data_IF_471424619542
#
_entry.id   IF_471424619542
#
_cell.length_a   1.000
_cell.length_b   1.000
_cell.length_c   1.000
_cell.angle_alpha   90.00
_cell.angle_beta   90.00
_cell.angle_gamma   90.00
#
_symmetry.space_group_name_H-M   'P 1'
#
loop_
_entity.id
_entity.type
_entity.pdbx_description
1 polymer ?
#
# COMPACT_ATOMS: atom_id res chain seq x y z
N UNK A 1 -25.54 8.55 2.91
CA UNK A 1 -24.90 7.48 4.13
C UNK A 1 -23.73 7.54 3.89
N UNK A 2 -22.65 8.21 5.10
CA UNK A 2 -21.53 8.20 4.89
C UNK A 2 -21.00 7.12 5.39
N UNK A 3 -20.22 6.25 4.38
CA UNK A 3 -19.62 5.42 4.37
C UNK A 3 -18.69 5.00 5.43
N UNK A 4 -18.85 4.47 6.36
CA UNK A 4 -17.86 4.67 7.53
C UNK A 4 -16.09 4.26 7.23
N UNK A 5 -15.53 5.07 6.81
CA UNK A 5 -14.29 5.28 6.15
C UNK A 5 -13.01 4.66 7.31
N UNK A 6 -13.48 4.54 9.04
CA UNK A 6 -12.93 3.37 9.50
C UNK A 6 -12.52 2.11 9.61
N UNK A 7 -14.61 1.71 8.65
CA UNK A 7 -14.28 0.24 9.08
C UNK A 7 -13.72 -0.35 7.56
N UNK A 8 -14.14 0.24 6.33
CA UNK A 8 -12.93 0.25 5.32
C UNK A 8 -11.43 0.33 5.18
N UNK A 9 -10.82 0.93 6.06
CA UNK A 9 -9.41 0.99 6.73
C UNK A 9 -9.09 -0.29 7.53
N UNK A 10 -10.23 -0.59 8.37
CA UNK A 10 -10.01 -1.69 9.03
C UNK A 10 -9.89 -3.10 8.28
N UNK A 11 -10.84 -2.96 7.61
CA UNK A 11 -10.75 -4.07 6.68
C UNK A 11 -9.58 -4.69 5.79
N UNK A 12 -9.31 -3.47 4.84
CA UNK A 12 -8.31 -3.20 4.16
C UNK A 12 -6.99 -3.55 4.55
N UNK A 13 -7.01 -3.41 5.87
CA UNK A 13 -5.68 -3.71 7.11
C UNK A 13 -5.88 -5.23 7.32
N UNK A 14 -6.49 -5.51 7.59
CA UNK A 14 -6.67 -6.73 8.13
C UNK A 14 -6.37 -8.10 6.99
N UNK A 15 -7.16 -7.44 5.71
CA UNK A 15 -6.84 -7.75 4.29
C UNK A 15 -5.18 -8.02 4.27
N UNK A 16 -4.18 -7.08 4.17
CA UNK A 16 -3.09 -6.84 4.08
C UNK A 16 -2.37 -8.27 5.00
N UNK A 17 -2.74 -7.94 6.70
CA UNK A 17 -2.16 -8.32 7.42
C UNK A 17 -2.66 -10.41 7.14
N UNK A 18 -3.69 -10.20 6.98
CA UNK A 18 -3.90 -11.99 6.59
C UNK A 18 -3.20 -12.60 5.29
N UNK A 19 -2.50 -11.92 4.52
CA UNK A 19 -1.41 -12.08 3.34
C UNK A 19 0.25 -12.23 4.09
N UNK A 20 0.16 -11.03 4.70
CA UNK A 20 1.52 -11.18 5.70
C UNK A 20 1.78 -12.27 5.89
N UNK A 21 0.82 -12.24 7.27
CA UNK A 21 0.88 -13.96 8.21
C UNK A 21 0.89 -15.03 7.38
N UNK A 22 0.57 -15.28 5.88
CA UNK A 22 0.59 -16.50 5.05
C UNK A 22 1.86 -16.39 4.08
N UNK A 23 2.36 -15.55 4.05
CA UNK A 23 3.44 -14.96 3.36
C UNK A 23 4.47 -15.54 4.32
N UNK A 24 4.52 -15.13 5.39
CA UNK A 24 5.65 -16.14 6.75
C UNK A 24 5.34 -17.73 6.82
N UNK A 25 4.20 -18.09 6.23
CA UNK A 25 3.89 -19.56 6.38
C UNK A 25 3.92 -20.87 5.59
N UNK A 26 5.22 -20.11 4.20
CA UNK A 26 5.42 -21.59 3.51
C UNK A 26 6.89 -21.07 3.18
N UNK A 27 7.48 -22.46 3.19
CA UNK A 27 8.52 -23.29 4.21
C UNK A 27 9.86 -23.68 3.77
N UNK A 28 10.75 -23.36 5.38
CA UNK A 28 11.81 -24.69 5.34
C UNK A 28 11.93 -25.05 6.06
N UNK A 29 11.88 -26.44 5.88
CA UNK A 29 11.42 -27.69 6.75
C UNK A 29 11.32 -27.25 8.30
N UNK A 30 10.38 -27.99 8.29
CA UNK A 30 9.61 -28.40 10.13
C UNK A 30 10.50 -28.74 11.12
N UNK A 31 11.67 -27.56 11.11
CA UNK A 31 12.56 -27.28 12.74
C UNK A 31 12.54 -26.81 13.63
N UNK A 32 12.02 -25.45 12.89
CA UNK A 32 12.51 -24.29 14.21
C UNK A 32 10.77 -23.46 14.17
N UNK A 33 9.85 -24.36 14.81
CA UNK A 33 8.58 -23.23 15.13
C UNK A 33 8.86 -22.27 16.20
N UNK A 34 9.88 -22.79 17.22
CA UNK A 34 9.62 -21.19 18.39
C UNK A 34 10.59 -20.35 17.81
N UNK A 35 11.53 -20.23 17.01
CA UNK A 35 11.84 -18.93 16.05
C UNK A 35 11.48 -18.26 15.53
N UNK A 36 10.34 -18.95 14.28
CA UNK A 36 9.23 -18.69 13.52
C UNK A 36 8.37 -17.49 14.78
N UNK A 37 8.12 -17.85 15.75
CA UNK A 37 7.24 -17.38 16.51
C UNK A 37 8.14 -15.59 16.91
N UNK A 38 9.03 -15.61 17.75
CA UNK A 38 10.02 -14.85 17.62
C UNK A 38 10.29 -13.63 16.72
N UNK A 39 10.19 -14.39 15.09
CA UNK A 39 10.63 -13.31 13.99
C UNK A 39 9.49 -12.99 13.45
N UNK A 40 8.22 -13.36 14.04
CA UNK A 40 6.77 -13.00 13.91
C UNK A 40 6.22 -11.64 14.55
N UNK A 41 6.84 -11.60 15.67
CA UNK A 41 6.29 -10.68 16.61
C UNK A 41 7.73 -9.50 16.19
N UNK A 42 8.92 -9.85 15.45
CA UNK A 42 9.62 -8.78 15.42
C UNK A 42 9.42 -8.21 13.87
N UNK A 43 8.17 -8.71 12.92
CA UNK A 43 8.14 -8.22 11.91
C UNK A 43 7.71 -6.53 12.13
N UNK A 44 8.33 -5.42 11.34
CA UNK A 44 7.97 -4.24 11.45
C UNK A 44 6.61 -3.99 10.77
N UNK A 45 6.41 -4.51 9.90
CA UNK A 45 4.93 -4.24 8.79
C UNK A 45 3.97 -4.83 9.75
N UNK A 46 4.03 -6.17 10.30
CA UNK A 46 2.68 -6.36 11.29
C UNK A 46 2.49 -5.40 12.24
N UNK A 47 4.04 -5.28 12.89
CA UNK A 47 3.68 -4.21 14.26
C UNK A 47 2.93 -2.93 13.19
N UNK A 48 3.46 -2.24 12.66
CA UNK A 48 2.69 -0.79 11.77
C UNK A 48 1.04 -1.34 11.91
N UNK A 49 0.85 -2.69 11.34
CA UNK A 49 -0.70 -2.49 11.00
C UNK A 49 -1.45 -2.31 12.96
N UNK A 50 -0.47 -3.11 14.06
CA UNK A 50 -1.05 -3.37 15.19
C UNK A 50 -1.43 -1.92 15.67
N UNK A 51 -0.25 -0.88 15.62
CA UNK A 51 -0.26 0.08 16.01
C UNK A 51 -1.54 1.52 15.06
N UNK A 52 -2.02 0.88 13.77
CA UNK A 52 -2.44 1.29 12.85
C UNK A 52 -4.51 0.78 14.01
N UNK A 53 -4.41 0.06 14.33
CA UNK A 53 -5.60 -1.28 14.83
C UNK A 53 -5.76 -0.32 15.88
N UNK A 54 -4.70 -0.17 17.03
CA UNK A 54 -5.17 0.60 17.88
C UNK A 54 -5.57 2.46 18.33
N UNK A 55 -4.43 2.60 16.87
CA UNK A 55 -5.14 3.90 16.79
C UNK A 55 -6.42 4.25 16.35
N UNK A 56 -6.68 3.43 15.04
CA UNK A 56 -7.95 3.28 14.47
C UNK A 56 -9.31 3.14 15.69
N UNK A 57 -9.01 2.51 16.89
CA UNK A 57 -10.24 1.70 17.80
C UNK A 57 -9.93 3.08 18.93
N UNK A 58 -9.27 4.40 18.85
CA UNK A 58 -9.70 5.07 19.84
C UNK A 58 -10.19 6.46 19.04
N UNK A 59 -10.48 6.16 17.74
CA UNK A 59 -10.96 7.80 16.99
C UNK A 59 -12.15 7.28 16.53
N UNK A 60 -12.93 8.13 16.64
CA UNK A 60 -14.81 7.91 16.25
C UNK A 60 -14.79 8.09 15.22
N UNK A 61 -14.11 9.47 14.29
CA UNK A 61 -14.10 9.31 12.97
C UNK A 61 -13.15 9.74 11.91
N UNK A 62 -12.96 9.09 10.72
CA UNK A 62 -11.99 9.30 10.42
C UNK A 62 -11.13 10.49 9.52
N UNK A 63 -12.20 11.09 9.46
CA UNK A 63 -11.72 12.72 9.00
C UNK A 63 -10.85 13.64 10.24
N UNK A 64 -11.02 12.99 11.46
CA UNK A 64 -9.87 13.80 12.34
C UNK A 64 -8.64 13.21 12.44
N UNK A 65 -8.58 12.21 11.42
CA UNK A 65 -7.38 11.66 11.73
C UNK A 65 -6.39 12.24 10.66
N UNK A 66 -5.21 12.19 11.14
CA UNK A 66 -3.89 12.67 9.69
C UNK A 66 -4.27 11.56 8.42
N UNK A 67 -4.66 11.67 6.93
CA UNK A 67 -4.33 10.84 6.16
C UNK A 67 -2.83 9.76 6.19
N UNK A 68 -2.03 10.82 7.02
CA UNK A 68 -0.63 9.81 7.02
C UNK A 68 -0.75 8.53 7.68
N UNK A 69 -1.03 9.16 8.66
CA UNK A 69 -1.76 8.07 10.12
C UNK A 69 -1.95 6.33 9.56
N UNK A 70 -3.01 6.64 8.67
CA UNK A 70 -3.73 5.12 7.92
C UNK A 70 -2.94 4.71 7.01
N UNK A 71 -2.33 5.73 5.90
CA UNK A 71 -1.66 5.05 4.48
C UNK A 71 -0.18 4.73 5.25
N UNK A 72 0.25 5.08 5.64
CA UNK A 72 1.59 4.75 5.92
C UNK A 72 1.98 3.68 6.04
N UNK A 73 1.38 2.33 6.97
CA UNK A 73 1.63 0.96 6.50
C UNK A 73 1.35 -0.10 5.46
N UNK A 74 0.37 0.79 4.71
CA UNK A 74 0.47 0.70 3.23
C UNK A 74 1.58 0.84 2.39
N UNK A 75 2.00 1.84 2.60
CA UNK A 75 2.64 2.48 1.43
C UNK A 75 4.32 1.72 1.94
N UNK A 76 4.26 1.40 3.43
CA UNK A 76 5.80 0.78 3.79
C UNK A 76 5.67 -1.10 3.29
N UNK A 77 4.55 -1.71 2.77
CA UNK A 77 4.20 -2.88 2.96
C UNK A 77 4.55 -2.41 0.95
N UNK A 78 4.26 -1.47 0.16
CA UNK A 78 4.48 -1.28 -1.23
C UNK A 78 6.13 -1.26 -1.19
N UNK A 79 6.96 -0.29 -0.47
CA UNK A 79 8.28 -0.05 -0.98
C UNK A 79 8.83 -1.33 -0.54
N UNK A 80 8.29 -2.38 0.41
CA UNK A 80 9.06 -2.98 1.50
C UNK A 80 9.92 -4.18 -0.08
N UNK A 81 11.30 -4.34 0.24
CA UNK A 81 11.71 -5.63 -0.96
C UNK A 81 11.60 -7.32 0.25
N UNK A 82 10.83 -7.10 1.09
CA UNK A 82 10.54 -8.25 1.69
C UNK A 82 9.59 -8.89 1.43
N UNK A 83 8.06 -8.21 0.95
CA UNK A 83 7.15 -8.65 0.66
C UNK A 83 6.85 -9.01 -0.77
N UNK A 84 6.15 -10.34 -1.16
CA UNK A 84 5.62 -10.80 -2.01
C UNK A 84 4.51 -10.34 -3.16
N UNK A 85 4.49 -10.53 -4.21
CA UNK A 85 3.39 -9.84 -5.28
C UNK A 85 1.90 -9.68 -4.80
N UNK A 86 1.53 -11.22 -3.90
CA UNK A 86 0.17 -11.12 -3.43
C UNK A 86 0.15 -9.90 -2.49
N UNK A 87 0.75 -9.77 -1.88
CA UNK A 87 0.59 -8.79 -0.23
C UNK A 87 0.94 -7.13 -0.95
N UNK A 88 1.90 -7.43 -1.78
CA UNK A 88 1.75 -5.77 -2.63
C UNK A 88 1.03 -5.22 -3.21
N UNK A 89 0.26 -6.51 -3.96
CA UNK A 89 -0.74 -6.27 -5.21
C UNK A 89 -2.21 -5.28 -4.12
N UNK A 90 -2.04 -6.17 -3.13
CA UNK A 90 -3.76 -6.08 -1.97
C UNK A 90 -3.11 -4.44 -1.42
N UNK A 91 -1.90 -4.02 -1.11
CA UNK A 91 -1.75 -3.03 -0.65
C UNK A 91 -1.75 -1.50 -1.53
N UNK A 92 -1.46 -2.11 -2.82
CA UNK A 92 -1.68 -1.38 -3.80
C UNK A 92 -3.22 -0.99 -4.08
N UNK A 93 -3.69 -2.17 -3.95
CA UNK A 93 -5.67 -1.97 -4.22
C UNK A 93 -6.18 -1.41 -2.87
N UNK A 94 -5.29 -1.44 -1.82
CA UNK A 94 -6.23 -0.85 -0.83
C UNK A 94 -6.02 0.42 -0.58
N UNK A 95 -4.60 1.31 -1.22
CA UNK A 95 -4.71 2.64 -1.66
C UNK A 95 -5.03 3.59 -2.42
N UNK A 96 -5.37 2.60 -3.97
CA UNK A 96 -6.47 2.69 -4.75
C UNK A 96 -7.97 2.95 -4.61
N UNK A 97 -8.30 2.50 -3.27
CA UNK A 97 -9.73 2.25 -2.91
C UNK A 97 -9.84 3.26 -2.12
N UNK A 98 -9.09 3.79 -1.14
CA UNK A 98 -8.84 5.03 -0.14
C UNK A 98 -9.07 6.51 -1.21
N UNK A 99 -8.12 6.19 -2.23
CA UNK A 99 -8.43 7.87 -3.36
C UNK A 99 -10.09 7.18 -3.51
N UNK A 100 -9.76 6.22 -4.66
CA UNK A 100 -11.43 6.12 -4.70
C UNK A 100 -12.72 6.13 -4.42
N UNK A 101 -12.87 6.48 -2.74
CA UNK A 101 -13.60 6.66 -2.11
C UNK A 101 -14.04 7.79 -1.36
N UNK A 102 -12.59 8.62 -1.69
CA UNK A 102 -12.53 10.24 -1.00
C UNK A 102 -12.13 9.85 0.50
N UNK A 103 -11.55 8.79 0.64
CA UNK A 103 -11.54 8.96 2.16
C UNK A 103 -9.83 10.02 2.47
N UNK A 104 -9.31 10.67 1.67
CA UNK A 104 -8.77 11.94 1.91
C UNK A 104 -9.26 13.25 1.26
N UNK A 105 -9.75 13.70 2.13
CA UNK A 105 -9.82 15.31 1.84
C UNK A 105 -8.96 16.27 1.16
N UNK A 106 -9.70 16.98 -0.36
CA UNK A 106 -8.58 17.57 -1.13
C UNK A 106 -9.06 19.12 -0.25
N UNK A 107 -9.35 19.02 0.85
CA UNK A 107 -9.52 20.35 1.04
C UNK A 107 -8.59 20.87 2.64
N UNK A 108 -7.72 19.36 2.72
CA UNK A 108 -6.90 19.54 4.01
C UNK A 108 -5.67 19.56 3.83
N UNK A 109 -4.91 20.36 4.18
CA UNK A 109 -3.73 20.59 3.96
C UNK A 109 -2.96 19.81 4.06
N UNK A 110 -2.83 18.21 4.76
CA UNK A 110 -2.77 17.07 5.23
C UNK A 110 -2.57 16.60 4.03
N UNK A 111 -3.80 16.78 3.04
CA UNK A 111 -3.57 15.62 2.04
C UNK A 111 -2.68 15.58 1.03
N UNK A 112 -1.95 17.08 0.40
CA UNK A 112 -1.44 17.08 -0.25
C UNK A 112 0.01 16.03 0.01
N UNK A 113 0.69 16.25 1.34
CA UNK A 113 1.94 15.38 2.20
C UNK A 113 1.57 14.33 1.80
N UNK A 114 0.41 13.75 1.79
CA UNK A 114 -0.25 12.20 1.88
C UNK A 114 -0.10 11.89 0.58
N UNK A 115 -0.45 12.64 -0.43
CA UNK A 115 -0.22 12.32 -1.71
C UNK A 115 1.00 12.07 -2.30
N UNK A 116 1.58 12.99 -2.37
CA UNK A 116 3.13 13.00 -2.55
C UNK A 116 3.96 11.63 -2.03
N UNK A 117 3.64 11.38 -0.60
CA UNK A 117 4.30 9.92 -0.15
C UNK A 117 3.11 8.57 -0.82
N UNK A 118 2.11 9.08 -1.52
CA UNK A 118 1.77 7.77 -1.96
C UNK A 118 2.17 8.05 -3.45
N UNK A 119 2.96 9.17 -4.35
CA UNK A 119 3.17 9.08 -5.79
C UNK A 119 4.65 8.37 -5.31
N UNK A 120 5.27 9.04 -4.41
CA UNK A 120 6.72 8.41 -4.25
C UNK A 120 6.46 6.66 -3.99
N UNK A 121 6.01 6.21 -3.10
CA UNK A 121 5.59 5.10 -2.70
C UNK A 121 5.51 3.92 -3.98
N UNK A 122 4.70 4.89 -5.19
CA UNK A 122 3.67 3.73 -5.79
C UNK A 122 4.70 3.70 -6.89
N UNK A 123 5.68 5.04 -7.36
CA UNK A 123 6.47 5.06 -8.53
C UNK A 123 8.13 4.54 -8.03
N UNK A 124 8.74 4.34 -7.16
CA UNK A 124 9.11 3.30 -6.59
C UNK A 124 8.84 2.05 -5.74
N UNK A 125 7.99 1.14 -5.91
CA UNK A 125 7.61 0.14 -5.47
C UNK A 125 8.27 -0.75 -5.84
N UNK A 126 8.41 -1.66 -4.87
CA UNK A 126 9.64 -2.72 -4.66
C UNK A 126 8.86 -4.05 -4.29
N UNK A 127 9.01 -5.01 -4.74
CA UNK A 127 8.59 -6.17 -4.53
C UNK A 127 9.92 -7.56 -5.23
N UNK A 128 9.19 -8.53 -4.39
CA UNK A 128 10.50 -9.87 -5.03
C UNK A 128 9.21 -10.32 -5.60
N UNK A 129 9.77 -10.30 -7.24
CA UNK A 129 9.49 -11.44 -8.18
C UNK A 129 9.12 -12.97 -7.42
N UNK A 130 8.01 -12.92 -7.20
CA UNK A 130 7.66 -14.49 -6.93
C UNK A 130 7.83 -15.49 -7.96
N UNK A 131 8.29 -16.90 -7.89
CA UNK A 131 8.23 -17.82 -8.36
C UNK A 131 7.36 -17.95 -9.83
N UNK A 132 6.04 -17.31 -9.79
CA UNK A 132 5.24 -17.36 -10.52
C UNK A 132 5.41 -15.98 -11.33
N UNK A 133 6.00 -15.92 -12.80
CA UNK A 133 5.67 -14.74 -13.31
C UNK A 133 4.51 -14.16 -13.44
N UNK A 134 2.92 -15.12 -12.95
CA UNK A 134 1.76 -14.25 -13.45
C UNK A 134 1.34 -13.08 -12.36
N UNK A 135 1.99 -13.47 -10.87
CA UNK A 135 2.00 -12.04 -9.75
C UNK A 135 2.90 -10.89 -9.98
N UNK A 136 3.70 -11.24 -10.85
CA UNK A 136 4.82 -10.13 -11.19
C UNK A 136 3.49 -8.77 -12.35
N UNK A 137 3.36 -9.37 -13.01
CA UNK A 137 2.52 -8.69 -14.10
C UNK A 137 1.02 -8.14 -13.29
N UNK A 138 0.83 -8.79 -12.35
CA UNK A 138 -1.05 -8.40 -11.37
C UNK A 138 0.40 -7.07 -10.62
N UNK A 139 1.21 -7.53 -10.23
CA UNK A 139 1.37 -6.19 -9.65
C UNK A 139 2.00 -5.18 -10.18
N UNK A 140 2.99 -5.24 -11.24
CA UNK A 140 3.01 -4.17 -12.71
C UNK A 140 1.29 -3.33 -12.69
N UNK A 141 0.55 -3.92 -13.67
CA UNK A 141 -0.90 -3.43 -13.84
C UNK A 141 -1.44 -3.15 -11.95
N UNK A 142 -1.62 -3.30 -10.97
CA UNK A 142 -2.06 -2.34 -9.81
C UNK A 142 -0.91 -1.27 -10.04
N UNK A 143 0.09 -1.15 -9.98
CA UNK A 143 0.74 -0.04 -9.89
C UNK A 143 0.20 0.89 -10.72
N UNK A 144 -0.19 0.70 -12.36
CA UNK A 144 -0.06 1.58 -13.07
C UNK A 144 -2.05 2.01 -12.50
N UNK A 145 -2.91 0.98 -12.27
CA UNK A 145 -3.95 1.39 -11.80
C UNK A 145 -3.92 2.80 -10.72
N UNK A 146 -3.60 2.03 -9.59
CA UNK A 146 -3.13 3.27 -8.58
C UNK A 146 -2.82 4.52 -8.90
N UNK A 147 -1.48 4.33 -10.36
CA UNK A 147 -1.09 5.76 -10.30
C UNK A 147 -2.06 6.72 -11.03
N UNK A 148 -3.06 5.56 -11.92
CA UNK A 148 -4.18 6.25 -12.62
C UNK A 148 -5.26 7.04 -12.05
N UNK A 149 -5.35 6.36 -11.04
CA UNK A 149 -6.21 6.75 -9.78
C UNK A 149 -5.95 8.01 -9.10
N UNK A 150 -4.94 8.29 -8.65
CA UNK A 150 -4.23 8.87 -8.15
C UNK A 150 -4.13 10.51 -8.96
N UNK A 151 -3.84 10.15 -10.54
CA UNK A 151 -3.93 11.44 -10.90
C UNK A 151 -5.34 11.72 -11.63
N UNK A 152 -6.33 10.89 -11.55
CA UNK A 152 -7.79 11.17 -12.28
C UNK A 152 -8.78 11.70 -11.15
N UNK A 153 -8.24 11.49 -9.79
CA UNK A 153 -9.20 11.52 -8.53
C UNK A 153 -8.95 13.04 -8.56
N UNK A 154 -9.87 13.71 -7.63
CA UNK A 154 -10.25 15.42 -7.24
C UNK A 154 -8.77 15.51 -6.47
N UNK A 155 -8.43 14.47 -5.63
CA UNK A 155 -7.03 14.95 -4.73
C UNK A 155 -5.79 15.18 -5.65
N UNK A 156 -5.72 14.27 -7.18
CA UNK A 156 -4.48 14.22 -7.71
C UNK A 156 -3.84 15.76 -8.40
N UNK A 157 -5.04 16.46 -8.17
CA UNK A 157 -4.65 18.67 -8.50
C UNK A 157 -3.74 18.80 -7.43
N UNK A 158 -3.73 18.41 -6.39
CA UNK A 158 -2.82 18.66 -5.23
C UNK A 158 -1.36 18.11 -5.33
N UNK A 159 -0.86 17.28 -6.59
CA UNK A 159 0.06 16.50 -6.36
C UNK A 159 1.20 17.46 -7.02
N UNK A 160 2.26 17.59 -6.68
CA UNK A 160 3.13 18.72 -7.39
C UNK A 160 3.71 18.38 -9.16
N UNK A 161 4.23 19.42 -9.70
CA UNK A 161 4.76 18.78 -11.21
C UNK A 161 5.80 17.92 -11.17
N UNK A 162 6.88 17.88 -10.40
CA UNK A 162 7.70 17.07 -10.32
C UNK A 162 7.23 15.19 -9.81
N UNK A 163 6.02 15.34 -8.89
CA UNK A 163 5.70 14.04 -8.75
C UNK A 163 4.78 13.86 -9.90
N UNK A 164 4.12 14.48 -10.83
CA UNK A 164 3.43 14.00 -11.83
C UNK A 164 4.40 13.66 -13.03
N UNK A 165 5.21 14.36 -12.76
CA UNK A 165 6.86 13.55 -13.89
C UNK A 165 7.22 12.46 -13.65
N UNK A 166 7.40 12.35 -12.23
CA UNK A 166 7.85 10.72 -11.87
C UNK A 166 6.69 9.62 -12.32
N UNK A 167 5.26 10.06 -12.31
CA UNK A 167 4.64 9.08 -12.15
C UNK A 167 4.40 8.64 -13.69
N UNK A 168 5.13 9.80 -14.39
CA UNK A 168 4.56 9.68 -15.99
C UNK A 168 5.57 8.69 -16.53
N UNK A 169 7.12 9.18 -15.71
CA UNK A 169 8.36 8.09 -15.85
C UNK A 169 7.99 6.68 -15.55
N UNK A 170 7.44 6.86 -14.42
CA UNK A 170 7.31 5.00 -13.64
C UNK A 170 6.21 4.47 -14.77
N UNK A 171 5.36 4.84 -15.29
CA UNK A 171 4.72 4.53 -16.30
C UNK A 171 4.91 4.23 -17.76
N UNK A 172 6.11 4.89 -18.44
CA UNK A 172 7.17 4.66 -19.66
C UNK A 172 7.81 3.13 -18.99
N UNK A 173 8.66 3.11 -17.86
CA UNK A 173 9.58 2.49 -17.39
C UNK A 173 9.02 0.84 -17.22
N UNK A 174 8.06 0.90 -16.89
CA UNK A 174 6.53 -0.64 -16.81
C UNK A 174 6.43 -0.78 -18.15
N UNK A 175 5.67 0.31 -19.16
CA UNK A 175 5.59 -0.51 -20.16
C UNK A 175 7.14 -0.42 -21.31
N UNK A 176 7.67 -0.25 -21.32
CA UNK A 176 9.24 -0.51 -21.89
C UNK A 176 10.25 -1.21 -21.45
N UNK A 177 10.13 -1.74 -20.45
CA UNK A 177 11.29 -2.27 -19.22
C UNK A 177 10.53 -4.32 -20.67
N UNK A 178 9.97 -4.70 -20.40
CA UNK A 178 9.69 -6.23 -20.98
C UNK A 178 10.08 -5.49 -22.60
N UNK A 179 10.61 -4.57 -23.32
CA UNK A 179 10.28 -4.48 -25.21
C UNK A 179 12.07 -3.78 -25.05
N UNK A 180 12.88 -3.53 -23.85
CA UNK A 180 14.54 -2.82 -24.41
C UNK A 180 15.12 -4.31 -23.21
N UNK A 181 14.68 -5.40 -22.91
CA UNK A 181 15.31 -6.40 -22.76
C UNK A 181 15.90 -7.68 -24.12
#
# INVERSE_FOLDING_TARGET
>A
MAVNGLYIVQGESNAVVALLKKAHRWPRHQQHLYEQSILYEADPLLRNFTDLRDVLNSVNDLADMNPDTFLSPFLDVIRSEQTNGPVTAQALSSVAKFLSYGLIDSSSIKASNALEKIADAVTHAKFVGSADPGHYEVVLLRILLTLRILLLTPVGRLLSNESVCEIMQSCFRICFEGALS
#
